data_IF_521919368855
#
_entry.id   IF_521919368855
#
_cell.length_a   1.000
_cell.length_b   1.000
_cell.length_c   1.000
_cell.angle_alpha   90.00
_cell.angle_beta   90.00
_cell.angle_gamma   90.00
#
_symmetry.space_group_name_H-M   'P 1'
#
loop_
_entity.id
_entity.type
_entity.pdbx_description
1 polymer ?
#
# COMPACT_ATOMS: atom_id res chain seq x y z
N UNK A 1 -5.40 -5.26 -15.21
CA UNK A 1 -4.75 -3.73 -15.19
C UNK A 1 -5.09 -3.10 -15.95
N UNK A 2 -6.16 -2.04 -15.65
CA UNK A 2 -6.91 -0.93 -17.47
C UNK A 2 -5.71 -0.10 -17.28
N UNK A 3 -5.48 0.73 -16.18
CA UNK A 3 -3.97 1.83 -16.33
C UNK A 3 -2.92 1.80 -15.39
N UNK A 4 -1.93 2.42 -15.98
CA UNK A 4 -0.96 2.49 -14.85
C UNK A 4 -0.50 4.16 -15.37
N UNK A 5 -0.81 4.98 -14.53
CA UNK A 5 -0.74 6.49 -14.95
C UNK A 5 -0.15 6.84 -13.44
N UNK A 6 0.50 7.90 -13.58
CA UNK A 6 1.42 9.26 -12.65
C UNK A 6 -0.02 9.92 -12.48
N UNK A 7 0.29 10.17 -11.16
CA UNK A 7 -0.52 11.72 -11.13
C UNK A 7 0.14 12.81 -11.96
N UNK A 8 -0.49 13.80 -12.34
CA UNK A 8 -0.47 15.03 -13.46
C UNK A 8 0.38 15.91 -12.85
N UNK A 9 -0.27 16.11 -11.49
CA UNK A 9 -0.15 16.96 -10.25
C UNK A 9 1.14 15.80 -9.14
N UNK A 10 2.19 16.07 -9.26
CA UNK A 10 3.24 15.57 -8.35
C UNK A 10 3.30 15.94 -6.98
N UNK A 11 2.35 17.15 -7.08
CA UNK A 11 2.81 17.92 -5.08
C UNK A 11 1.46 17.88 -4.92
N UNK A 12 -0.05 17.02 -5.02
CA UNK A 12 -0.72 16.48 -4.33
C UNK A 12 -1.05 15.22 -4.39
N UNK A 13 -1.13 14.58 -3.40
CA UNK A 13 -1.59 13.36 -3.62
C UNK A 13 -3.07 12.86 -2.72
N UNK A 14 -3.97 13.74 -2.28
CA UNK A 14 -4.99 13.95 -1.64
C UNK A 14 -6.36 13.30 -2.57
N UNK A 15 -7.74 13.15 -2.10
CA UNK A 15 -8.95 12.40 -2.61
C UNK A 15 -9.50 12.90 -3.61
N UNK A 16 -8.81 13.96 -3.87
CA UNK A 16 -9.41 15.00 -5.19
C UNK A 16 -8.43 14.68 -6.09
N UNK A 17 -6.83 14.79 -6.41
CA UNK A 17 -6.26 14.63 -6.63
C UNK A 17 -6.50 12.88 -7.39
N UNK A 18 -6.78 12.10 -6.59
CA UNK A 18 -6.95 10.83 -6.73
C UNK A 18 -8.11 10.36 -7.82
N UNK A 19 -9.60 10.91 -6.53
CA UNK A 19 -10.46 11.00 -7.87
C UNK A 19 -10.25 11.58 -9.57
N UNK A 20 -10.04 12.73 -9.41
CA UNK A 20 -9.49 13.30 -10.75
C UNK A 20 -8.82 12.37 -12.22
N UNK A 21 -7.70 11.89 -11.44
CA UNK A 21 -6.86 11.01 -12.15
C UNK A 21 -7.43 9.77 -12.88
N UNK A 22 -8.70 9.70 -11.88
CA UNK A 22 -9.04 7.98 -11.77
C UNK A 22 -10.62 8.08 -12.85
N UNK A 23 -10.83 10.03 -13.11
CA UNK A 23 -12.21 10.28 -13.76
C UNK A 23 -11.36 10.32 -15.14
N UNK A 24 -10.33 10.89 -15.54
CA UNK A 24 -9.84 11.00 -16.61
C UNK A 24 -9.21 9.70 -17.14
N UNK A 25 -8.91 8.53 -16.52
CA UNK A 25 -8.85 7.54 -17.08
C UNK A 25 -10.05 7.01 -17.44
N UNK A 26 -11.36 6.96 -16.83
CA UNK A 26 -12.31 6.02 -17.34
C UNK A 26 -13.14 7.04 -18.53
N UNK A 27 -12.72 8.66 -18.72
CA UNK A 27 -12.83 9.08 -20.55
C UNK A 27 -12.65 8.47 -21.29
N UNK A 28 -10.86 7.99 -21.02
CA UNK A 28 -10.04 7.35 -22.36
C UNK A 28 -11.17 5.99 -22.37
N UNK A 29 -11.84 5.47 -21.94
CA UNK A 29 -12.37 4.27 -22.18
C UNK A 29 -14.11 4.46 -22.36
N UNK A 30 -14.77 5.72 -22.60
CA UNK A 30 -15.98 6.21 -22.65
C UNK A 30 -16.70 6.09 -21.23
N UNK A 31 -16.31 5.59 -20.23
CA UNK A 31 -16.87 5.69 -19.06
C UNK A 31 -16.94 6.88 -18.26
N UNK A 32 -17.71 6.89 -16.88
CA UNK A 32 -17.93 7.79 -15.84
C UNK A 32 -17.68 7.11 -14.27
N UNK A 33 -17.23 7.70 -13.38
CA UNK A 33 -17.50 7.71 -12.15
C UNK A 33 -19.26 7.65 -12.01
N UNK A 34 -20.26 7.63 -12.64
CA UNK A 34 -21.26 6.80 -12.67
C UNK A 34 -21.56 5.94 -12.75
N UNK A 35 -20.64 5.06 -13.45
CA UNK A 35 -20.64 3.47 -13.99
C UNK A 35 -19.70 2.78 -12.91
N UNK A 36 -19.35 3.18 -12.02
CA UNK A 36 -18.62 2.29 -10.83
C UNK A 36 -19.69 2.37 -10.32
N UNK A 37 -19.42 1.00 -9.78
CA UNK A 37 -20.44 0.18 -8.59
C UNK A 37 -19.56 -0.03 -7.17
N UNK A 38 -18.24 -0.30 -7.37
CA UNK A 38 -17.55 -0.56 -5.82
C UNK A 38 -16.13 -0.05 -6.34
N UNK A 39 -15.64 0.51 -5.09
CA UNK A 39 -14.27 0.82 -5.05
C UNK A 39 -13.49 0.17 -4.19
N UNK A 40 -12.74 -1.16 -4.56
CA UNK A 40 -11.88 -1.86 -3.97
C UNK A 40 -10.47 -1.32 -3.92
N UNK A 41 -10.03 -0.89 -2.70
CA UNK A 41 -8.74 -0.32 -2.57
C UNK A 41 -7.79 -0.18 -1.29
N UNK A 42 -6.66 0.56 -1.14
CA UNK A 42 -5.90 -0.14 0.71
C UNK A 42 -7.49 0.66 1.14
N UNK A 43 -7.47 0.44 3.01
CA UNK A 43 -8.13 1.26 3.72
C UNK A 43 -7.40 2.79 4.01
N UNK A 44 -6.99 3.14 3.67
CA UNK A 44 -6.28 4.69 4.07
C UNK A 44 -7.16 5.69 4.09
N UNK A 45 -7.21 6.69 4.55
CA UNK A 45 -8.14 7.50 4.75
C UNK A 45 -7.81 8.38 3.20
N UNK A 46 -7.41 8.74 2.72
CA UNK A 46 -7.56 9.19 0.87
C UNK A 46 -8.40 8.39 0.21
N UNK A 47 -8.52 6.68 -0.12
CA UNK A 47 -9.04 5.99 -0.84
C UNK A 47 -10.81 6.33 -0.01
N UNK A 48 -10.68 6.07 1.49
CA UNK A 48 -12.39 6.11 1.86
C UNK A 48 -12.65 7.11 1.82
N UNK A 49 -12.00 8.95 1.77
CA UNK A 49 -12.42 10.13 1.24
C UNK A 49 -12.78 10.07 -0.42
N UNK A 50 -12.15 10.12 -0.90
CA UNK A 50 -12.33 9.44 -2.13
C UNK A 50 -13.52 8.92 -2.63
N UNK A 51 -14.11 7.67 -2.15
CA UNK A 51 -14.83 6.43 -2.15
C UNK A 51 -16.72 7.55 -1.72
N UNK A 52 -15.88 8.43 -0.64
CA UNK A 52 -17.22 9.15 -0.01
C UNK A 52 -17.75 10.32 -0.52
N UNK A 53 -16.23 11.21 -1.25
CA UNK A 53 -17.08 12.19 -1.97
C UNK A 53 -17.00 11.78 -3.15
N UNK A 54 -16.89 10.26 -4.52
CA UNK A 54 -17.76 10.04 -4.86
C UNK A 54 -19.26 9.65 -4.72
N UNK A 55 -19.19 9.02 -3.44
CA UNK A 55 -20.73 8.60 -2.85
C UNK A 55 -20.68 7.23 -3.77
N UNK A 56 -19.42 6.41 -3.64
CA UNK A 56 -19.52 4.90 -4.37
C UNK A 56 -19.11 3.80 -2.80
N UNK A 57 -19.68 2.78 -2.91
CA UNK A 57 -19.26 1.99 -2.01
C UNK A 57 -17.80 1.29 -2.20
N UNK A 58 -17.06 1.67 -0.69
CA UNK A 58 -15.82 1.81 -0.27
C UNK A 58 -15.51 -0.08 0.01
N UNK A 59 -14.41 -1.19 -0.42
CA UNK A 59 -13.58 -2.08 0.37
C UNK A 59 -12.95 -2.16 0.29
N UNK A 60 -11.99 -2.11 1.61
CA UNK A 60 -10.74 -2.39 2.07
C UNK A 60 -10.04 -3.60 1.25
N UNK A 61 -9.04 -3.19 0.56
CA UNK A 61 -8.59 -4.36 0.03
C UNK A 61 -8.32 -6.13 0.58
N UNK A 62 -7.96 -6.94 0.32
CA UNK A 62 -7.74 -8.17 0.47
C UNK A 62 -6.18 -8.63 1.52
N UNK A 63 -5.14 -7.64 0.77
CA UNK A 63 -3.91 -7.10 1.73
C UNK A 63 -3.89 -6.47 3.05
N UNK A 64 -5.01 -5.65 2.55
CA UNK A 64 -5.02 -5.03 3.79
C UNK A 64 -5.65 -6.01 5.27
N UNK A 65 -6.55 -6.33 5.29
CA UNK A 65 -7.17 -7.65 5.86
C UNK A 65 -6.32 -8.43 6.29
N UNK A 66 -5.74 -9.01 5.32
CA UNK A 66 -4.26 -9.86 5.35
C UNK A 66 -3.48 -9.58 6.30
N UNK A 67 -2.83 -8.46 6.49
CA UNK A 67 -1.77 -7.55 6.71
C UNK A 67 -2.32 -7.74 8.59
N UNK A 68 -3.52 -7.30 9.22
CA UNK A 68 -4.31 -7.16 10.34
C UNK A 68 -4.78 -8.62 10.76
N UNK A 69 -5.05 -9.91 9.73
CA UNK A 69 -4.69 -11.26 10.55
C UNK A 69 -3.24 -11.54 10.68
N UNK A 70 -2.34 -11.04 10.09
CA UNK A 70 -1.25 -11.46 10.43
C UNK A 70 -0.94 -10.95 11.49
N UNK A 71 -0.98 -9.18 11.63
CA UNK A 71 -0.80 -8.79 13.28
C UNK A 71 -1.44 -9.46 14.40
N UNK A 72 -2.53 -10.08 13.90
CA UNK A 72 -3.29 -10.61 15.34
C UNK A 72 -3.05 -12.34 15.25
N UNK A 73 -2.54 -12.89 14.43
CA UNK A 73 -2.00 -13.96 14.59
C UNK A 73 -0.37 -14.12 15.57
N UNK A 74 0.36 -13.08 14.75
CA UNK A 74 2.03 -12.50 15.91
C UNK A 74 1.97 -12.08 16.59
N UNK A 75 0.41 -11.61 16.93
CA UNK A 75 0.12 -10.78 18.78
C UNK A 75 1.06 -11.14 19.48
N UNK A 76 0.95 -12.44 19.90
CA UNK A 76 2.16 -13.62 20.85
C UNK A 76 3.17 -13.44 20.65
N UNK A 77 4.18 -12.97 19.65
CA UNK A 77 5.73 -13.24 19.32
C UNK A 77 5.93 -11.96 19.35
N UNK A 78 5.35 -10.85 19.74
CA UNK A 78 6.10 -9.60 19.85
C UNK A 78 7.12 -9.00 20.40
N UNK A 79 7.76 -10.06 21.01
CA UNK A 79 8.88 -9.81 21.88
C UNK A 79 10.46 -10.27 21.15
N UNK A 80 9.68 -11.63 20.32
CA UNK A 80 10.53 -12.11 19.57
C UNK A 80 10.52 -11.32 17.66
N UNK A 81 9.86 -10.95 17.81
CA UNK A 81 9.30 -10.16 16.32
C UNK A 81 10.19 -8.64 16.77
N UNK A 82 10.07 -7.99 17.57
CA UNK A 82 10.73 -7.08 17.82
C UNK A 82 12.29 -6.80 18.23
N UNK A 83 12.83 -8.17 18.50
CA UNK A 83 14.15 -8.37 18.66
C UNK A 83 14.62 -8.92 17.26
N UNK A 84 14.22 -9.87 16.70
CA UNK A 84 14.53 -9.94 14.71
C UNK A 84 14.48 -8.18 14.15
N UNK A 85 13.42 -7.52 14.13
CA UNK A 85 12.96 -6.12 13.27
C UNK A 85 14.58 -5.41 14.42
N UNK A 86 15.05 -5.25 15.15
CA UNK A 86 15.94 -4.60 15.87
C UNK A 86 17.73 -5.43 15.06
N UNK A 87 17.58 -6.44 14.69
CA UNK A 87 18.69 -7.08 13.98
C UNK A 87 18.37 -7.01 12.46
N UNK A 88 17.28 -6.81 12.30
CA UNK A 88 17.04 -6.44 10.60
C UNK A 88 17.55 -4.87 10.18
N UNK A 89 17.31 -4.00 11.02
CA UNK A 89 18.08 -2.45 11.46
C UNK A 89 19.25 -2.71 11.28
N UNK A 90 19.78 -3.16 12.26
CA UNK A 90 21.46 -3.43 12.24
C UNK A 90 22.00 -4.17 11.38
N UNK A 91 20.97 -4.46 10.27
CA UNK A 91 21.57 -5.40 9.35
C UNK A 91 21.72 -4.72 8.12
N UNK A 92 20.92 -4.00 7.93
CA UNK A 92 20.29 -3.45 6.96
C UNK A 92 21.39 -2.39 6.15
N UNK A 93 22.58 -2.13 7.12
CA UNK A 93 23.63 -1.06 6.59
C UNK A 93 24.78 -1.89 5.80
N UNK A 94 25.13 -1.08 4.50
CA UNK A 94 26.01 -2.31 3.63
C UNK A 94 27.09 -2.43 4.65
N UNK A 95 27.87 -1.66 5.73
CA UNK A 95 29.09 -2.10 6.37
C UNK A 95 28.71 -3.32 6.91
N UNK A 96 27.52 -3.47 7.69
CA UNK A 96 26.76 -5.01 8.54
C UNK A 96 26.50 -6.05 7.92
N UNK A 97 25.65 -5.43 6.84
CA UNK A 97 25.68 -6.61 5.97
C UNK A 97 26.96 -7.23 5.16
N UNK A 98 27.89 -6.23 4.66
CA UNK A 98 28.77 -6.66 4.09
C UNK A 98 30.03 -7.81 5.20
N UNK A 99 29.93 -7.41 6.65
CA UNK A 99 30.49 -8.03 7.53
C UNK A 99 29.69 -9.14 7.67
N UNK A 100 28.67 -9.50 7.73
CA UNK A 100 27.70 -10.52 7.90
C UNK A 100 27.73 -11.77 6.67
N UNK A 101 28.23 -11.20 5.46
CA UNK A 101 28.39 -12.08 4.57
C UNK A 101 29.67 -12.49 4.28
N UNK A 102 30.39 -12.29 5.62
CA UNK A 102 31.80 -13.26 5.84
C UNK A 102 31.30 -14.57 6.34
N UNK A 103 30.25 -14.74 7.40
CA UNK A 103 29.65 -15.61 8.49
C UNK A 103 28.51 -16.40 7.64
N UNK A 104 27.83 -16.14 6.91
CA UNK A 104 27.07 -17.09 5.77
C UNK A 104 26.40 -16.01 4.76
N UNK A 105 26.26 -16.96 3.51
CA UNK A 105 25.52 -16.59 2.28
C UNK A 105 24.30 -15.96 1.76
N UNK A 106 23.56 -16.33 3.21
CA UNK A 106 22.25 -15.45 3.10
C UNK A 106 22.30 -13.84 3.09
N UNK A 107 21.53 -13.24 2.61
CA UNK A 107 21.27 -11.58 2.57
C UNK A 107 20.43 -11.37 2.17
N UNK A 108 19.69 -10.21 2.54
CA UNK A 108 18.56 -9.36 1.96
C UNK A 108 17.99 -9.56 0.40
N UNK A 109 16.98 -9.45 0.20
CA UNK A 109 17.07 -9.85 -1.14
C UNK A 109 16.52 -8.47 -1.75
#
# INVERSE_FOLDING_TARGET
MIAFCKFEDKTSYDAISHRDTFNEILVEYNRSMSDIFLIVRDNCSTNREFARGSHIPFRGCASHCFNIAVEVYLASFDEELNQIHQWMKYLDTSKQSTKLNRYTDLAPK
#
